data_IF_047045722994
#
_entry.id   IF_047045722994
#
_cell.length_a   1.000
_cell.length_b   1.000
_cell.length_c   1.000
_cell.angle_alpha   90.00
_cell.angle_beta   90.00
_cell.angle_gamma   90.00
#
_symmetry.space_group_name_H-M   'P 1'
#
loop_
_entity.id
_entity.type
_entity.pdbx_description
1 polymer ?
#
# COMPACT_ATOMS: atom_id res chain seq x y z
N UNK A 1 -14.38 -20.65 4.41
CA UNK A 1 -14.53 -20.57 5.70
C UNK A 1 -15.74 -21.82 5.88
N UNK A 2 -15.64 -22.52 6.80
CA UNK A 2 -16.13 -23.67 6.97
C UNK A 2 -17.56 -23.04 7.75
N UNK A 3 -18.30 -23.70 7.44
CA UNK A 3 -20.14 -23.41 7.93
C UNK A 3 -20.13 -23.55 9.71
N UNK A 4 -20.72 -22.30 9.93
CA UNK A 4 -20.88 -21.90 11.22
C UNK A 4 -22.16 -23.00 11.67
N UNK A 5 -22.03 -24.01 12.43
CA UNK A 5 -23.27 -24.79 12.10
C UNK A 5 -23.75 -25.03 13.51
N UNK A 6 -23.13 -23.94 14.55
CA UNK A 6 -23.21 -24.20 16.07
C UNK A 6 -23.19 -22.31 16.21
N UNK A 7 -23.79 -21.65 15.23
CA UNK A 7 -24.30 -19.94 15.91
C UNK A 7 -25.34 -20.21 15.34
N UNK A 8 -26.22 -19.89 16.31
CA UNK A 8 -27.80 -19.59 16.24
C UNK A 8 -28.27 -18.11 15.46
N UNK A 9 -29.37 -17.85 15.22
CA UNK A 9 -29.91 -16.87 14.51
C UNK A 9 -29.37 -15.48 15.40
N UNK A 10 -29.22 -15.57 16.51
CA UNK A 10 -29.03 -14.70 17.70
C UNK A 10 -27.37 -14.23 17.26
N UNK A 11 -27.07 -15.28 17.51
CA UNK A 11 -25.17 -15.23 17.65
C UNK A 11 -24.95 -14.38 16.39
N UNK A 12 -25.67 -14.99 15.08
CA UNK A 12 -25.40 -14.08 13.57
C UNK A 12 -25.46 -12.90 13.49
N UNK A 13 -26.85 -12.03 13.87
CA UNK A 13 -27.33 -11.03 14.20
C UNK A 13 -26.01 -9.98 15.48
N UNK A 14 -25.51 -10.59 17.08
CA UNK A 14 -24.59 -10.13 17.38
C UNK A 14 -23.60 -9.80 16.88
N UNK A 15 -22.71 -11.06 16.03
CA UNK A 15 -21.60 -10.57 15.04
C UNK A 15 -21.79 -10.01 13.80
N UNK A 16 -23.02 -9.72 13.15
CA UNK A 16 -23.46 -8.45 12.37
C UNK A 16 -23.18 -7.10 12.66
N UNK A 17 -23.97 -7.09 13.98
CA UNK A 17 -23.74 -5.82 14.72
C UNK A 17 -22.31 -5.30 14.93
N UNK A 18 -21.69 -6.18 15.79
CA UNK A 18 -19.94 -6.05 15.83
C UNK A 18 -19.03 -5.68 14.44
N UNK A 19 -19.16 -6.35 13.69
CA UNK A 19 -18.71 -5.75 12.31
C UNK A 19 -19.54 -4.58 11.75
N UNK A 20 -20.24 -4.49 11.83
CA UNK A 20 -20.51 -3.12 11.95
C UNK A 20 -20.58 -2.09 12.39
N UNK A 21 -20.18 -2.25 13.71
CA UNK A 21 -19.46 -1.19 14.58
C UNK A 21 -17.89 -0.75 14.24
N UNK A 22 -17.38 -1.44 13.27
CA UNK A 22 -16.18 -1.27 12.75
C UNK A 22 -16.28 -0.31 11.93
N UNK A 23 -17.42 0.23 11.32
CA UNK A 23 -17.37 1.25 9.80
C UNK A 23 -18.01 2.61 10.84
N UNK A 24 -18.65 2.59 12.07
CA UNK A 24 -18.30 3.87 13.04
C UNK A 24 -17.45 4.48 13.79
N UNK A 25 -16.02 3.92 13.25
CA UNK A 25 -14.85 4.49 14.48
C UNK A 25 -14.92 6.14 14.04
N UNK A 26 -14.62 6.82 15.01
CA UNK A 26 -14.98 8.18 14.99
C UNK A 26 -13.00 8.98 14.63
N UNK A 27 -13.51 9.87 13.41
CA UNK A 27 -12.39 10.40 12.84
C UNK A 27 -11.67 11.04 13.99
N UNK A 28 -10.64 10.78 14.41
CA UNK A 28 -10.10 11.43 15.39
C UNK A 28 -9.44 12.81 15.29
N UNK A 29 -9.86 13.63 15.74
CA UNK A 29 -9.02 14.95 15.20
C UNK A 29 -7.49 15.10 14.95
N UNK A 30 -7.05 15.45 13.84
CA UNK A 30 -5.62 14.73 13.72
C UNK A 30 -5.09 16.53 13.39
N UNK A 31 -3.61 16.43 14.19
CA UNK A 31 -2.92 17.13 14.49
C UNK A 31 -2.86 17.89 12.41
N UNK A 32 -2.62 18.76 11.90
CA UNK A 32 -2.23 19.08 10.86
C UNK A 32 -3.47 19.38 9.73
N UNK A 33 -3.21 20.53 8.53
CA UNK A 33 -4.08 20.90 7.64
C UNK A 33 -4.33 19.36 6.38
N UNK A 34 -5.19 18.63 5.99
CA UNK A 34 -5.51 18.56 4.83
C UNK A 34 -5.11 19.18 3.22
N UNK A 35 -5.49 20.31 3.62
CA UNK A 35 -5.10 21.23 2.55
C UNK A 35 -3.65 21.30 1.71
N UNK A 36 -3.00 21.62 2.98
CA UNK A 36 -1.80 22.18 2.83
C UNK A 36 -1.00 20.32 2.95
N UNK A 37 -1.53 19.70 3.39
CA UNK A 37 -0.87 18.20 3.14
C UNK A 37 -1.22 17.27 1.68
N UNK A 38 -2.31 17.93 1.30
CA UNK A 38 -2.40 17.93 -0.49
C UNK A 38 -1.21 18.26 -1.36
N UNK A 39 -0.55 20.08 -0.90
CA UNK A 39 0.13 20.09 -1.81
C UNK A 39 1.62 19.70 -1.35
N UNK A 40 1.64 19.30 -0.40
CA UNK A 40 3.21 18.15 0.35
C UNK A 40 2.93 17.05 -0.53
N UNK A 41 2.19 16.45 -0.74
CA UNK A 41 2.03 15.51 -1.57
C UNK A 41 2.38 15.27 -3.12
N UNK A 42 1.61 16.68 -3.51
CA UNK A 42 2.25 16.67 -5.20
C UNK A 42 3.59 17.05 -4.74
N UNK A 43 4.09 18.19 -3.96
CA UNK A 43 5.65 18.59 -4.11
C UNK A 43 6.46 17.23 -3.64
N UNK A 44 6.32 16.49 -3.00
CA UNK A 44 7.00 14.79 -2.49
C UNK A 44 7.16 13.95 -3.61
N UNK A 45 5.72 14.02 -4.70
CA UNK A 45 6.41 13.24 -5.92
C UNK A 45 5.55 12.14 -5.56
N UNK A 46 4.55 12.12 -4.83
CA UNK A 46 3.93 10.39 -4.41
C UNK A 46 2.90 10.15 -5.42
N UNK A 47 2.93 11.08 -6.23
CA UNK A 47 2.01 10.72 -7.37
C UNK A 47 2.31 10.54 -8.73
N UNK A 48 3.51 9.79 -8.65
CA UNK A 48 4.88 9.38 -9.78
C UNK A 48 4.79 7.92 -9.11
N UNK A 49 4.25 7.26 -8.52
CA UNK A 49 4.29 6.10 -7.28
C UNK A 49 2.61 6.13 -7.20
N UNK A 50 1.76 6.54 -6.71
CA UNK A 50 0.42 6.52 -5.86
C UNK A 50 -0.31 6.91 -7.07
N UNK A 51 -1.57 6.18 -6.48
CA UNK A 51 -2.78 6.75 -7.24
C UNK A 51 -3.67 7.34 -6.31
N UNK A 52 -4.52 8.56 -6.67
CA UNK A 52 -5.43 8.87 -5.46
C UNK A 52 -6.36 9.19 -6.60
N UNK A 53 -7.98 9.18 -5.96
CA UNK A 53 -9.44 9.46 -7.09
C UNK A 53 -8.87 9.60 -8.61
N UNK A 54 -8.43 8.00 -9.15
CA UNK A 54 -7.83 7.90 -10.29
C UNK A 54 -6.48 8.53 -11.03
N UNK A 55 -6.23 9.53 -10.21
CA UNK A 55 -5.05 9.99 -10.72
C UNK A 55 -3.78 9.66 -10.16
N UNK A 56 -2.62 9.81 -10.94
CA UNK A 56 -1.02 9.22 -10.60
C UNK A 56 -0.91 7.70 -11.37
N UNK A 57 0.19 7.56 -11.18
CA UNK A 57 1.20 6.04 -10.99
C UNK A 57 0.77 4.70 -10.34
N UNK A 58 0.41 3.88 -10.96
CA UNK A 58 0.35 2.54 -10.15
C UNK A 58 0.93 1.62 -9.87
N UNK A 59 2.37 2.56 -9.52
CA UNK A 59 3.46 1.04 -8.97
C UNK A 59 3.66 0.61 -7.27
N UNK A 60 3.08 1.66 -6.58
CA UNK A 60 2.16 1.48 -5.00
C UNK A 60 0.87 1.21 -4.84
N UNK A 61 0.85 1.33 -4.12
CA UNK A 61 -0.73 1.06 -3.92
C UNK A 61 -1.83 2.42 -3.54
N UNK A 62 -2.62 2.02 -4.06
CA UNK A 62 -3.89 2.95 -4.43
C UNK A 62 -4.23 3.28 -3.22
N UNK A 63 -4.04 4.33 -3.25
CA UNK A 63 -4.37 5.67 -1.79
C UNK A 63 -5.44 6.18 -1.69
N UNK A 64 -6.86 6.33 -2.44
CA UNK A 64 -8.10 6.94 -3.13
C UNK A 64 -9.02 6.52 -1.22
N UNK A 65 -8.47 5.92 -0.68
CA UNK A 65 -9.39 5.12 0.32
C UNK A 65 -8.04 4.55 1.63
N UNK A 66 -7.44 5.32 1.59
CA UNK A 66 -6.26 5.03 2.98
C UNK A 66 -6.84 5.55 3.74
N UNK A 67 -7.39 6.78 4.48
CA UNK A 67 -8.23 6.90 5.49
C UNK A 67 -8.83 5.78 6.11
N UNK A 68 -9.65 5.10 5.26
CA UNK A 68 -10.90 4.32 6.25
C UNK A 68 -9.94 2.82 6.19
N UNK A 69 -8.91 2.57 5.68
CA UNK A 69 -8.30 1.49 5.60
C UNK A 69 -6.95 1.34 6.49
N UNK A 70 -5.92 2.02 7.16
CA UNK A 70 -5.05 2.53 8.09
C UNK A 70 -5.37 3.81 8.50
N UNK A 71 -4.81 3.75 10.00
CA UNK A 71 -4.63 4.56 10.57
C UNK A 71 -3.44 5.91 10.66
N UNK A 72 -4.00 7.02 11.23
CA UNK A 72 -2.63 8.06 11.27
C UNK A 72 -1.43 7.41 11.34
N UNK A 73 -1.25 6.71 12.29
CA UNK A 73 0.27 6.41 13.12
C UNK A 73 0.45 5.47 12.52
N UNK A 74 -0.01 4.17 11.58
CA UNK A 74 0.61 3.30 10.29
C UNK A 74 0.45 4.58 9.23
N UNK A 75 -0.31 5.37 9.20
CA UNK A 75 -0.18 6.20 7.41
C UNK A 75 1.65 6.75 8.27
N UNK A 76 1.83 7.83 9.34
CA UNK A 76 2.96 8.26 9.37
C UNK A 76 4.58 7.36 9.30
N UNK A 77 4.22 6.28 10.18
CA UNK A 77 5.36 5.22 9.61
C UNK A 77 5.58 4.44 8.55
N UNK A 78 4.23 4.48 7.35
CA UNK A 78 5.08 3.74 6.37
C UNK A 78 5.35 5.47 5.18
N UNK A 79 5.20 6.42 6.00
CA UNK A 79 5.59 7.52 5.19
C UNK A 79 7.37 7.57 5.38
N UNK A 80 7.70 7.57 6.63
CA UNK A 80 8.86 7.33 7.37
C UNK A 80 10.02 6.29 7.22
N UNK A 81 9.31 5.46 7.52
CA UNK A 81 10.01 4.01 7.31
C UNK A 81 9.31 2.97 6.33
N UNK A 82 9.06 3.30 5.09
CA UNK A 82 8.32 2.27 4.69
C UNK A 82 8.56 1.06 4.12
N UNK A 83 9.77 0.28 4.37
CA UNK A 83 9.96 -0.78 4.49
C UNK A 83 9.55 -1.63 5.70
N UNK A 84 9.54 -0.73 6.79
CA UNK A 84 8.93 -1.15 8.07
C UNK A 84 7.30 -1.55 7.66
N UNK A 85 6.40 -1.45 6.76
CA UNK A 85 5.00 -1.61 6.75
C UNK A 85 4.78 -1.95 5.22
N UNK A 86 5.32 -2.58 4.88
CA UNK A 86 5.45 -3.44 3.54
C UNK A 86 3.59 -3.86 3.08
N UNK A 87 2.69 -3.09 2.40
CA UNK A 87 1.14 -3.69 2.24
C UNK A 87 1.66 -5.16 1.85
N UNK A 88 1.01 -6.14 1.62
CA UNK A 88 0.55 -7.32 1.20
C UNK A 88 0.32 -6.87 -0.31
N UNK A 89 0.82 -7.90 -1.22
CA UNK A 89 0.94 -7.49 -2.63
C UNK A 89 2.19 -6.70 -3.48
N UNK A 90 2.72 -6.37 -2.86
CA UNK A 90 3.65 -4.88 -2.46
C UNK A 90 5.07 -5.17 -2.84
N UNK A 91 5.27 -6.79 -2.94
CA UNK A 91 6.30 -7.55 -3.02
C UNK A 91 7.72 -7.55 -3.59
N UNK A 92 8.77 -6.59 -3.74
CA UNK A 92 9.93 -6.40 -4.20
C UNK A 92 10.75 -7.84 -4.15
N UNK A 93 11.14 -7.79 -5.90
CA UNK A 93 11.44 -8.74 -6.11
C UNK A 93 12.76 -8.64 -7.58
N UNK A 94 13.73 -9.81 -7.29
CA UNK A 94 14.17 -9.33 -8.54
C UNK A 94 14.73 -10.77 -9.43
N UNK A 95 14.84 -11.02 -11.03
CA UNK A 95 15.09 -11.78 -11.56
C UNK A 95 16.03 -11.30 -12.55
N UNK A 96 16.76 -12.63 -12.14
CA UNK A 96 17.96 -12.27 -13.45
C UNK A 96 17.73 -13.65 -14.24
N UNK A 97 17.96 -12.90 -16.01
CA UNK A 97 18.10 -13.68 -16.90
C UNK A 97 19.16 -14.85 -17.68
N UNK A 98 19.14 -16.02 -18.25
CA UNK A 98 20.34 -16.20 -18.52
C UNK A 98 21.47 -15.59 -19.06
N UNK A 99 20.72 -14.80 -19.87
CA UNK A 99 21.66 -13.67 -20.22
C UNK A 99 22.59 -12.84 -19.62
N UNK A 100 22.12 -12.52 -18.40
CA UNK A 100 22.52 -11.73 -16.98
C UNK A 100 21.47 -9.93 -17.02
N UNK A 101 20.09 -10.80 -17.55
CA UNK A 101 19.79 -9.07 -17.22
C UNK A 101 18.77 -8.89 -16.33
N UNK A 102 19.01 -7.96 -15.35
CA UNK A 102 18.37 -7.77 -14.26
C UNK A 102 16.61 -7.16 -14.32
N UNK A 103 15.81 -8.03 -13.63
CA UNK A 103 14.33 -7.37 -13.83
C UNK A 103 13.98 -7.55 -12.77
N UNK A 104 13.59 -5.85 -12.23
CA UNK A 104 13.41 -5.67 -10.45
C UNK A 104 11.76 -4.85 -10.70
N UNK A 105 10.86 -4.87 -9.73
CA UNK A 105 10.33 -4.72 -9.73
C UNK A 105 9.01 -5.54 -8.74
N UNK A 106 7.51 -4.85 -8.54
CA UNK A 106 6.78 -5.47 -7.96
C UNK A 106 6.20 -6.83 -8.39
N UNK A 107 5.71 -7.70 -7.51
CA UNK A 107 5.38 -9.14 -7.69
C UNK A 107 4.05 -9.04 -7.59
N UNK A 108 3.46 -8.74 -9.21
CA UNK A 108 2.26 -8.83 -9.47
C UNK A 108 1.62 -10.09 -8.74
N UNK A 109 1.89 -11.21 -9.65
CA UNK A 109 1.58 -12.66 -9.31
C UNK A 109 2.64 -13.80 -9.53
N UNK A 110 2.08 -14.61 -8.86
CA UNK A 110 3.34 -16.05 -8.39
C UNK A 110 2.64 -17.47 -8.60
N UNK A 111 2.80 -18.46 -9.32
CA UNK A 111 2.42 -19.55 -8.96
C UNK A 111 3.94 -20.37 -8.86
N UNK A 112 3.48 -21.71 -9.00
CA UNK A 112 4.92 -23.29 -8.75
C UNK A 112 5.74 -22.54 -9.95
N UNK A 113 5.64 -21.94 -11.55
CA UNK A 113 5.91 -22.02 -12.42
C UNK A 113 6.18 -20.80 -13.33
N UNK A 114 5.68 -19.58 -13.01
CA UNK A 114 5.80 -18.60 -12.92
C UNK A 114 5.80 -16.94 -11.95
N UNK A 115 6.23 -16.32 -12.56
CA UNK A 115 6.14 -14.98 -11.99
C UNK A 115 5.92 -13.65 -13.03
N UNK A 116 5.34 -13.06 -12.48
CA UNK A 116 4.57 -11.68 -13.42
C UNK A 116 5.38 -10.75 -12.45
N UNK A 117 5.82 -9.93 -12.42
CA UNK A 117 6.68 -8.62 -12.16
C UNK A 117 6.09 -6.80 -12.99
N UNK A 118 6.13 -6.16 -11.94
CA UNK A 118 5.92 -5.20 -12.78
C UNK A 118 7.02 -4.09 -12.56
N UNK A 119 8.10 -3.86 -13.18
CA UNK A 119 8.46 -2.97 -13.29
C UNK A 119 7.95 -1.15 -13.02
N UNK A 120 9.24 -0.55 -12.68
CA UNK A 120 9.64 0.90 -12.13
C UNK A 120 8.56 1.90 -13.96
N UNK A 121 8.57 1.20 -14.84
CA UNK A 121 8.09 2.11 -15.77
C UNK A 121 6.46 1.67 -16.20
N UNK A 122 5.76 0.60 -15.20
CA UNK A 122 4.87 0.08 -15.68
C UNK A 122 4.89 -0.99 -16.34
N UNK A 123 5.63 -1.78 -17.07
CA UNK A 123 6.35 -2.91 -18.04
C UNK A 123 5.96 -4.22 -16.57
N UNK A 124 5.21 -5.03 -17.62
CA UNK A 124 4.52 -6.22 -17.55
C UNK A 124 5.25 -7.16 -17.82
N UNK A 125 6.63 -7.86 -17.16
CA UNK A 125 7.63 -8.96 -17.42
C UNK A 125 7.23 -10.35 -16.74
N UNK A 126 6.51 -11.27 -17.60
CA UNK A 126 6.19 -12.66 -17.55
C UNK A 126 6.71 -13.90 -17.78
N UNK A 127 7.37 -14.29 -16.61
CA UNK A 127 8.59 -14.66 -16.81
C UNK A 127 8.54 -16.49 -16.19
N UNK A 128 9.06 -17.21 -16.88
CA UNK A 128 9.22 -18.94 -16.42
C UNK A 128 10.37 -19.09 -15.08
N UNK A 129 9.98 -19.87 -13.82
CA UNK A 129 10.90 -19.85 -13.32
C UNK A 129 11.97 -20.43 -13.44
N UNK A 130 11.89 -21.94 -14.20
CA UNK A 130 13.13 -22.56 -14.83
C UNK A 130 14.04 -22.16 -15.48
N UNK A 131 13.50 -20.98 -16.15
CA UNK A 131 14.09 -20.06 -17.96
C UNK A 131 14.96 -18.73 -16.82
N UNK A 132 14.84 -18.69 -15.52
CA UNK A 132 15.57 -17.93 -15.08
C UNK A 132 17.11 -18.28 -13.86
N UNK A 133 18.04 -17.44 -14.25
CA UNK A 133 19.59 -18.24 -13.73
C UNK A 133 19.04 -17.31 -12.12
N UNK A 134 18.42 -16.41 -11.37
CA UNK A 134 18.29 -16.25 -10.21
C UNK A 134 16.66 -15.47 -9.83
N UNK A 135 16.22 -15.63 -8.57
CA UNK A 135 14.83 -15.06 -8.71
C UNK A 135 14.94 -15.03 -7.08
N UNK A 136 14.84 -13.55 -6.53
CA UNK A 136 15.51 -12.80 -5.06
C UNK A 136 13.70 -12.40 -4.93
N UNK A 137 13.12 -12.70 -3.71
CA UNK A 137 12.35 -11.71 -2.52
C UNK A 137 13.04 -11.08 -1.52
N UNK A 138 12.91 -9.51 -2.51
CA UNK A 138 13.81 -8.72 -1.33
C UNK A 138 12.35 -8.16 -0.62
N UNK A 139 12.54 -9.30 0.81
CA UNK A 139 11.67 -8.71 2.19
C UNK A 139 12.28 -7.29 2.42
N UNK A 140 11.75 -6.74 3.16
CA UNK A 140 11.51 -5.63 3.77
C UNK A 140 12.32 -4.50 2.79
N UNK A 141 12.39 -4.94 1.45
CA UNK A 141 13.12 -3.43 0.64
C UNK A 141 11.90 -2.69 0.25
N UNK A 142 11.66 -1.55 -0.27
CA UNK A 142 10.76 -1.04 -0.75
C UNK A 142 11.55 -0.29 -2.04
N UNK A 143 10.58 0.13 -3.30
CA UNK A 143 10.91 1.35 -3.83
C UNK A 143 10.79 2.42 -3.39
N UNK A 144 9.61 2.95 -2.45
CA UNK A 144 9.27 3.71 -2.03
C UNK A 144 10.45 4.35 -1.19
N UNK A 145 11.26 5.73 -1.23
CA UNK A 145 11.59 6.62 -0.51
C UNK A 145 11.37 6.45 1.03
N UNK A 146 12.18 7.06 2.02
CA UNK A 146 11.91 7.45 3.28
C UNK A 146 11.91 8.76 3.19
N UNK A 147 10.54 9.32 3.89
CA UNK A 147 10.93 11.10 3.90
C UNK A 147 11.29 11.78 5.27
N UNK A 148 11.99 10.67 5.82
CA UNK A 148 12.47 11.32 7.10
C UNK A 148 13.35 12.52 6.86
N UNK A 149 13.07 13.13 7.60
CA UNK A 149 13.98 14.57 7.78
C UNK A 149 14.02 15.38 6.05
N UNK A 150 12.97 15.15 5.04
CA UNK A 150 12.33 15.46 3.75
C UNK A 150 11.51 16.34 4.10
N UNK A 151 10.39 16.05 5.25
CA UNK A 151 9.43 16.88 6.04
C UNK A 151 10.03 17.45 7.23
N UNK A 152 9.31 18.51 7.92
CA UNK A 152 9.57 18.53 9.20
C UNK A 152 8.06 17.84 10.01
N UNK A 153 8.24 17.71 11.33
CA UNK A 153 7.00 17.50 11.58
C UNK A 153 5.51 17.88 11.40
N UNK A 154 5.17 19.12 11.65
CA UNK A 154 4.40 19.98 11.10
C UNK A 154 3.69 19.37 9.81
N UNK A 155 4.69 19.06 8.67
CA UNK A 155 4.50 19.16 7.28
C UNK A 155 4.55 17.83 7.14
N UNK A 156 4.53 16.99 8.16
CA UNK A 156 4.53 15.63 8.18
C UNK A 156 2.76 15.72 8.79
N UNK A 157 2.32 16.14 9.59
CA UNK A 157 1.27 16.02 10.22
C UNK A 157 0.38 16.86 9.42
N UNK A 158 0.39 17.27 8.44
CA UNK A 158 -0.50 17.93 7.63
C UNK A 158 -0.37 16.53 6.31
N UNK A 159 0.41 16.50 5.78
CA UNK A 159 0.25 14.96 5.08
C UNK A 159 -0.62 13.86 5.80
N UNK A 160 0.07 13.43 6.60
CA UNK A 160 -0.97 12.53 7.20
C UNK A 160 -2.27 12.45 7.36
N UNK A 161 -2.79 14.53 7.59
CA UNK A 161 -4.16 14.42 7.75
C UNK A 161 -4.99 14.43 6.44
N UNK A 162 -4.29 14.76 5.19
CA UNK A 162 -4.96 14.72 3.97
C UNK A 162 -5.12 13.20 3.63
N UNK A 163 -3.93 12.67 3.90
CA UNK A 163 -4.07 11.43 3.40
C UNK A 163 -5.24 10.09 4.60
N UNK A 164 -5.03 10.39 6.06
CA UNK A 164 -6.18 10.07 6.72
C UNK A 164 -7.63 10.76 5.82
N UNK A 165 -7.91 11.79 5.34
CA UNK A 165 -8.85 12.62 5.03
C UNK A 165 -9.76 11.60 3.72
N UNK A 166 -8.61 10.77 2.91
CA UNK A 166 -8.85 9.99 1.96
C UNK A 166 -10.10 9.27 1.65
N UNK A 167 -11.31 9.30 1.93
CA UNK A 167 -12.41 7.97 2.50
C UNK A 167 -12.76 7.40 1.29
N UNK A 168 -12.42 7.46 -0.07
CA UNK A 168 -13.00 6.86 -1.49
C UNK A 168 -14.55 7.79 -1.30
N UNK A 169 -15.35 7.42 -2.49
CA UNK A 169 -16.48 8.43 -2.93
C UNK A 169 -17.00 7.14 -2.05
N UNK A 170 -17.83 7.84 -1.15
CA UNK A 170 -19.59 7.17 -0.85
C UNK A 170 -20.31 7.36 -1.50
#
# INVERSE_FOLDING_TARGET
>A
MPAGWFLTDEDVANLAAYVRSFSKIPSEPLPGDAVRGARLYAKGGCSNCHIVAGAGFGYGPELSNIGIRRSAPYIRKAIVKPGATMPEGFLLVEAITPAGDKIEGIRVNEDTFSIQIKDATGQFHSLRKQDLKELQKLRGETPMPSYEGVFNTSELDDLVAYLASLRGKQ
#
